data_IF_400355568473
#
_entry.id   IF_400355568473
#
_cell.length_a   1.000
_cell.length_b   1.000
_cell.length_c   1.000
_cell.angle_alpha   90.00
_cell.angle_beta   90.00
_cell.angle_gamma   90.00
#
_symmetry.space_group_name_H-M   'P 1'
#
loop_
_entity.id
_entity.type
_entity.pdbx_description
1 polymer ?
#
# COMPACT_ATOMS: atom_id res chain seq x y z
N UNK A 1 -7.22 17.29 -21.04
CA UNK A 1 -7.51 16.41 -20.26
C UNK A 1 -6.49 15.35 -20.25
N UNK A 2 -5.60 15.54 -18.97
CA UNK A 2 -5.31 14.43 -18.65
C UNK A 2 -5.89 13.07 -18.20
N UNK A 3 -4.90 12.12 -18.78
CA UNK A 3 -5.68 10.35 -18.15
C UNK A 3 -5.69 10.32 -16.56
N UNK A 4 -6.52 10.09 -15.51
CA UNK A 4 -6.18 10.45 -14.71
C UNK A 4 -5.38 8.49 -14.58
N UNK A 5 -4.85 8.28 -13.55
CA UNK A 5 -4.20 7.34 -13.39
C UNK A 5 -5.25 6.51 -12.49
N UNK A 6 -5.56 5.05 -12.89
CA UNK A 6 -6.61 4.23 -12.30
C UNK A 6 -5.44 3.47 -11.31
N UNK A 7 -5.71 3.08 -10.73
CA UNK A 7 -5.18 1.96 -9.51
C UNK A 7 -5.86 0.61 -9.40
N UNK A 8 -5.10 -0.55 -9.78
CA UNK A 8 -5.27 -1.71 -10.60
C UNK A 8 -5.33 -2.63 -9.21
N UNK A 9 -6.06 -3.36 -8.97
CA UNK A 9 -5.86 -5.08 -8.76
C UNK A 9 -5.08 -5.80 -9.49
N UNK A 10 -3.90 -6.49 -8.70
CA UNK A 10 -2.95 -7.36 -9.53
C UNK A 10 -3.81 -8.60 -9.80
N UNK A 11 -5.07 -8.70 -10.38
CA UNK A 11 -5.40 -10.34 -10.61
C UNK A 11 -5.04 -11.35 -10.79
N UNK A 12 -4.84 -12.10 -9.72
CA UNK A 12 -3.85 -13.77 -9.21
C UNK A 12 -5.39 -14.57 -10.22
N UNK A 13 -5.22 -14.76 -10.78
CA UNK A 13 -5.77 -16.20 -11.42
C UNK A 13 -5.23 -17.15 -10.97
N UNK A 14 -5.51 -17.75 -9.77
CA UNK A 14 -5.23 -19.07 -9.49
C UNK A 14 -6.50 -19.91 -9.98
N UNK A 15 -6.22 -20.09 -11.03
CA UNK A 15 -6.87 -21.55 -11.65
C UNK A 15 -7.91 -22.30 -10.93
N UNK A 16 -8.66 -22.13 -10.63
CA UNK A 16 -9.44 -23.32 -9.34
C UNK A 16 -9.21 -24.62 -10.02
N UNK A 17 -8.58 -25.25 -9.83
CA UNK A 17 -7.99 -27.18 -10.54
C UNK A 17 -9.48 -27.51 -10.46
N UNK A 18 -10.07 -27.63 -11.90
CA UNK A 18 -11.39 -28.31 -11.63
C UNK A 18 -11.30 -29.67 -11.34
N UNK A 19 -12.17 -30.75 -11.28
CA UNK A 19 -12.01 -32.12 -10.34
C UNK A 19 -11.57 -32.56 -11.50
N UNK A 20 -10.31 -33.09 -11.87
CA UNK A 20 -9.89 -33.61 -12.28
C UNK A 20 -10.87 -35.00 -12.30
N UNK A 21 -11.38 -35.70 -12.72
CA UNK A 21 -12.33 -37.24 -12.89
C UNK A 21 -11.18 -38.33 -12.53
N UNK A 22 -10.81 -38.63 -11.61
CA UNK A 22 -9.88 -39.47 -10.97
C UNK A 22 -10.51 -40.52 -10.57
N UNK A 23 -10.46 -41.79 -10.96
CA UNK A 23 -11.07 -42.90 -10.39
C UNK A 23 -10.57 -43.37 -9.06
N UNK A 24 -11.73 -43.32 -8.66
CA UNK A 24 -11.57 -44.09 -7.35
C UNK A 24 -11.01 -44.68 -6.72
N UNK A 25 -9.56 -44.66 -6.69
CA UNK A 25 -8.60 -45.72 -5.70
C UNK A 25 -8.29 -45.05 -4.25
N UNK A 26 -8.31 -45.93 -3.64
CA UNK A 26 -8.02 -45.32 -1.98
C UNK A 26 -6.56 -45.16 -2.18
N UNK A 27 -6.51 -43.82 -1.45
CA UNK A 27 -5.48 -42.86 -1.44
C UNK A 27 -4.29 -43.72 -1.32
N UNK A 28 -2.85 -43.25 -1.33
CA UNK A 28 -2.01 -44.31 -1.26
C UNK A 28 -1.51 -43.96 0.21
N UNK A 29 -1.72 -45.20 1.14
CA UNK A 29 -0.76 -45.15 2.44
C UNK A 29 0.30 -44.64 2.53
N UNK A 30 0.85 -43.27 3.02
CA UNK A 30 1.80 -42.58 2.94
C UNK A 30 2.33 -43.25 4.55
N UNK A 31 3.91 -43.94 4.74
CA UNK A 31 4.09 -43.77 5.98
C UNK A 31 5.34 -42.86 6.10
N UNK A 32 5.37 -41.90 6.70
CA UNK A 32 6.13 -41.09 6.83
C UNK A 32 7.48 -41.35 8.55
N UNK A 33 9.17 -41.29 8.16
CA UNK A 33 9.81 -41.65 8.93
C UNK A 33 10.47 -40.35 9.48
N UNK A 34 11.31 -40.22 11.25
CA UNK A 34 12.04 -39.19 11.20
C UNK A 34 12.81 -39.92 12.15
N UNK A 35 14.35 -39.99 11.73
CA UNK A 35 15.06 -40.75 12.60
C UNK A 35 14.70 -42.25 12.58
N UNK A 36 14.10 -42.73 12.06
CA UNK A 36 13.34 -44.27 12.03
C UNK A 36 12.17 -44.39 12.48
N UNK A 37 12.25 -43.36 13.61
CA UNK A 37 10.73 -43.28 13.94
C UNK A 37 9.09 -42.70 13.04
N UNK A 38 8.51 -43.99 13.60
CA UNK A 38 7.28 -43.49 12.42
C UNK A 38 6.12 -42.17 12.74
N UNK A 39 6.33 -41.16 12.00
CA UNK A 39 5.18 -39.53 12.30
C UNK A 39 4.02 -40.34 12.49
N UNK A 40 3.17 -40.22 13.37
CA UNK A 40 1.85 -39.98 14.13
C UNK A 40 0.78 -39.96 12.64
N UNK A 41 0.13 -40.74 12.03
CA UNK A 41 -0.93 -40.18 10.80
C UNK A 41 -2.26 -39.43 12.05
N UNK A 42 -2.64 -37.85 11.96
CA UNK A 42 -3.48 -37.75 13.13
C UNK A 42 -4.74 -36.85 11.64
N UNK A 43 -5.26 -37.04 12.49
CA UNK A 43 -6.74 -36.12 11.61
C UNK A 43 -6.85 -34.94 11.87
N UNK A 44 -6.48 -34.22 12.96
CA UNK A 44 -6.35 -32.94 13.30
C UNK A 44 -4.90 -32.48 13.67
N UNK A 45 -4.28 -31.40 13.23
CA UNK A 45 -2.73 -31.05 13.66
C UNK A 45 -2.95 -29.38 13.73
N UNK A 46 -2.30 -28.92 14.38
CA UNK A 46 -2.15 -27.26 14.59
C UNK A 46 -0.37 -27.16 14.52
N UNK A 47 -0.11 -26.43 13.53
CA UNK A 47 1.29 -25.66 13.83
C UNK A 47 0.96 -24.17 13.74
N UNK A 48 1.77 -23.83 14.92
CA UNK A 48 1.46 -22.33 15.78
C UNK A 48 -0.11 -22.28 15.75
N UNK A 49 -0.93 -21.39 14.68
CA UNK A 49 -2.02 -21.24 15.24
C UNK A 49 -3.10 -21.97 14.07
N UNK A 50 -2.32 -22.51 13.16
CA UNK A 50 -2.72 -22.75 11.84
C UNK A 50 -3.51 -24.01 12.24
N UNK A 51 -4.53 -24.24 12.11
CA UNK A 51 -5.23 -25.97 12.04
C UNK A 51 -5.69 -26.78 10.80
N UNK A 52 -5.14 -27.76 10.74
CA UNK A 52 -5.21 -28.15 9.59
C UNK A 52 -5.64 -29.64 10.06
N UNK A 53 -6.46 -30.07 8.79
CA UNK A 53 -6.95 -31.38 8.77
C UNK A 53 -7.48 -32.31 7.66
N UNK A 54 -7.18 -33.75 7.86
CA UNK A 54 -7.04 -34.85 6.95
C UNK A 54 -8.34 -34.57 6.02
N UNK A 55 -9.50 -33.82 6.23
CA UNK A 55 -10.54 -33.82 5.27
C UNK A 55 -11.03 -32.25 4.99
N UNK A 56 -9.04 -31.49 4.76
CA UNK A 56 -9.07 -30.03 3.98
C UNK A 56 -10.16 -28.97 4.77
N UNK A 57 -10.80 -29.70 5.74
CA UNK A 57 -12.20 -28.74 6.72
C UNK A 57 -12.18 -27.60 7.61
N UNK A 58 -12.32 -26.54 7.11
CA UNK A 58 -12.27 -25.50 8.10
C UNK A 58 -12.86 -25.10 9.20
N UNK A 59 -13.56 -26.18 9.72
CA UNK A 59 -14.60 -26.14 10.81
C UNK A 59 -14.05 -25.74 11.82
N UNK A 60 -13.14 -26.84 12.52
CA UNK A 60 -12.20 -26.30 13.35
C UNK A 60 -11.48 -24.97 13.41
N UNK A 61 -10.79 -24.43 12.53
CA UNK A 61 -10.46 -23.02 12.61
C UNK A 61 -10.95 -22.26 12.38
N UNK A 62 -12.60 -22.16 12.06
CA UNK A 62 -13.46 -21.44 12.02
C UNK A 62 -14.19 -21.29 13.09
N UNK A 63 -14.58 -22.53 14.36
CA UNK A 63 -14.80 -22.27 15.51
C UNK A 63 -14.17 -21.48 16.47
N UNK A 64 -12.94 -21.85 16.27
CA UNK A 64 -11.84 -21.28 17.13
C UNK A 64 -11.45 -19.42 17.06
N UNK A 65 -11.86 -18.97 15.94
CA UNK A 65 -11.80 -18.01 15.04
C UNK A 65 -13.00 -17.17 15.44
N UNK A 66 -14.26 -17.85 15.64
CA UNK A 66 -15.65 -17.31 16.21
C UNK A 66 -15.50 -16.96 17.49
N UNK A 67 -15.11 -17.97 18.57
CA UNK A 67 -14.68 -17.65 19.71
C UNK A 67 -13.75 -16.32 20.30
N UNK A 68 -12.65 -16.57 19.14
CA UNK A 68 -11.74 -15.45 19.70
C UNK A 68 -12.21 -13.87 18.97
N UNK A 69 -13.06 -14.03 18.30
CA UNK A 69 -13.74 -12.64 17.97
C UNK A 69 -14.53 -12.19 18.82
N UNK A 70 -15.57 -13.33 19.31
CA UNK A 70 -16.25 -12.69 20.10
C UNK A 70 -15.43 -11.80 21.45
N UNK A 71 -14.50 -13.26 22.38
CA UNK A 71 -13.87 -12.86 23.52
C UNK A 71 -13.15 -10.84 23.03
N UNK A 72 -12.63 -11.13 21.85
CA UNK A 72 -11.52 -9.83 21.79
C UNK A 72 -12.14 -8.94 21.67
N UNK A 73 -13.64 -8.95 20.84
CA UNK A 73 -14.64 -8.08 20.87
C UNK A 73 -15.19 -7.15 22.06
N UNK A 74 -15.57 -8.21 22.87
CA UNK A 74 -15.97 -7.40 24.37
C UNK A 74 -14.35 -7.31 25.19
N UNK A 75 -13.57 -7.68 24.99
CA UNK A 75 -12.39 -6.91 25.76
C UNK A 75 -12.18 -5.41 24.73
N UNK A 76 -12.23 -5.44 23.71
CA UNK A 76 -11.99 -4.36 23.02
C UNK A 76 -12.90 -3.01 23.54
N UNK A 77 -14.56 -3.43 23.69
CA UNK A 77 -15.41 -2.90 23.97
C UNK A 77 -14.87 -2.47 25.62
N UNK A 78 -14.45 -3.07 26.32
CA UNK A 78 -14.58 -2.91 27.31
C UNK A 78 -13.49 -1.94 27.89
N UNK A 79 -12.40 -1.67 26.73
CA UNK A 79 -11.08 -0.84 27.10
C UNK A 79 -11.92 0.59 26.73
N UNK A 80 -12.87 0.91 25.68
CA UNK A 80 -13.21 1.44 24.78
C UNK A 80 -14.15 2.92 25.92
N UNK A 81 -14.86 1.49 26.71
CA UNK A 81 -15.53 2.64 27.78
C UNK A 81 -15.03 3.00 28.66
N UNK A 82 -13.83 2.33 29.13
CA UNK A 82 -13.35 3.00 30.23
C UNK A 82 -12.89 4.91 30.18
N UNK A 83 -13.33 5.24 31.60
CA UNK A 83 -12.63 6.73 31.53
C UNK A 83 -11.23 6.91 31.27
N UNK A 84 -11.19 7.89 30.40
CA UNK A 84 -9.98 7.98 29.96
C UNK A 84 -9.85 7.19 28.60
N UNK A 85 -10.58 7.00 27.96
CA UNK A 85 -10.63 5.44 27.38
C UNK A 85 -9.94 5.84 25.47
N UNK A 86 -9.20 4.77 24.67
CA UNK A 86 -9.18 4.61 23.61
C UNK A 86 -9.43 5.65 22.89
N UNK A 87 -9.00 6.51 21.70
CA UNK A 87 -9.47 7.77 20.72
C UNK A 87 -10.27 6.30 19.61
N UNK A 88 -11.19 7.16 19.06
CA UNK A 88 -11.68 5.96 17.95
C UNK A 88 -10.73 5.58 16.58
N UNK A 89 -10.23 6.16 16.40
CA UNK A 89 -8.97 6.02 15.42
C UNK A 89 -7.75 4.53 16.01
N UNK A 90 -7.68 4.78 17.51
CA UNK A 90 -7.08 3.89 17.93
C UNK A 90 -7.92 3.07 18.79
N UNK A 91 -8.78 2.29 18.68
CA UNK A 91 -9.64 1.62 18.84
C UNK A 91 -9.51 0.88 17.47
N UNK A 92 -9.58 1.32 16.07
CA UNK A 92 -9.33 0.21 15.08
C UNK A 92 -8.13 0.02 15.10
N UNK A 93 -7.37 0.98 15.15
CA UNK A 93 -5.64 0.03 15.35
C UNK A 93 -5.88 -1.15 16.12
N UNK A 94 -6.50 -1.26 17.50
CA UNK A 94 -6.51 -2.10 17.78
C UNK A 94 -6.90 -3.68 17.60
N UNK A 95 -8.29 -2.84 16.89
CA UNK A 95 -8.94 -4.05 16.86
C UNK A 95 -8.35 -5.00 15.29
N UNK A 96 -7.52 -4.03 14.26
CA UNK A 96 -7.12 -4.37 13.33
C UNK A 96 -5.66 -5.27 13.59
N UNK A 97 -4.97 -4.79 15.08
CA UNK A 97 -3.60 -5.91 15.08
C UNK A 97 -3.89 -6.77 16.21
N UNK A 98 -5.15 -7.16 16.70
CA UNK A 98 -5.67 -8.35 17.62
C UNK A 98 -6.24 -9.09 16.61
N UNK A 99 -7.17 -8.30 16.07
CA UNK A 99 -8.42 -9.60 15.39
C UNK A 99 -8.17 -9.83 13.86
N UNK A 100 -7.67 -8.47 12.87
CA UNK A 100 -7.85 -8.71 12.11
C UNK A 100 -6.39 -10.03 11.72
N UNK A 101 -5.18 -9.45 12.40
CA UNK A 101 -4.32 -10.31 11.67
C UNK A 101 -3.96 -11.63 12.82
N UNK A 102 -5.09 -11.78 12.95
CA UNK A 102 -5.16 -13.66 13.79
C UNK A 102 -5.73 -14.23 12.10
N UNK A 103 -7.16 -13.36 11.91
CA UNK A 103 -7.83 -13.31 10.88
C UNK A 103 -7.03 -13.67 9.36
N UNK A 104 -6.02 -12.94 8.86
CA UNK A 104 -5.21 -12.91 7.77
C UNK A 104 -4.31 -13.99 7.68
N UNK A 105 -3.91 -14.44 9.35
CA UNK A 105 -2.85 -15.53 9.25
C UNK A 105 -3.59 -16.67 8.41
N UNK A 106 -5.14 -16.83 8.96
CA UNK A 106 -5.73 -17.77 8.80
C UNK A 106 -6.43 -18.61 7.34
N UNK A 107 -7.29 -17.16 7.25
CA UNK A 107 -8.32 -16.66 6.07
C UNK A 107 -7.88 -17.39 4.83
N UNK A 108 -6.72 -17.11 4.39
CA UNK A 108 -6.17 -16.92 3.02
C UNK A 108 -5.55 -18.17 2.67
N UNK A 109 -5.37 -19.50 3.90
CA UNK A 109 -5.27 -20.82 3.63
C UNK A 109 -6.62 -21.97 3.27
N UNK A 110 -7.34 -21.40 3.81
CA UNK A 110 -8.76 -22.03 4.06
C UNK A 110 -9.50 -22.32 2.63
N UNK A 111 -9.61 -23.66 2.71
CA UNK A 111 -10.99 -24.02 1.34
C UNK A 111 -12.31 -23.09 2.17
N UNK A 112 -12.82 -21.83 1.70
CA UNK A 112 -14.31 -21.37 2.68
C UNK A 112 -15.01 -21.30 1.42
N UNK A 113 -16.38 -21.44 1.87
CA UNK A 113 -17.53 -21.27 1.04
C UNK A 113 -18.12 -19.82 1.00
N UNK A 114 -19.20 -19.51 0.05
CA UNK A 114 -19.76 -18.12 -0.16
C UNK A 114 -20.40 -17.54 1.36
N UNK A 115 -20.84 -18.85 2.24
CA UNK A 115 -22.00 -18.70 2.81
C UNK A 115 -20.86 -18.53 4.85
N UNK A 116 -19.73 -19.31 4.88
CA UNK A 116 -18.61 -19.49 5.32
C UNK A 116 -18.03 -17.55 5.22
N UNK A 117 -17.64 -16.92 3.87
CA UNK A 117 -17.46 -15.75 3.88
C UNK A 117 -18.25 -14.57 4.17
N UNK A 118 -19.65 -14.93 4.23
CA UNK A 118 -20.83 -13.75 4.38
C UNK A 118 -20.64 -14.35 5.81
N UNK A 119 -20.38 -15.25 7.04
CA UNK A 119 -20.43 -15.50 7.96
C UNK A 119 -19.31 -14.73 8.63
N UNK A 120 -18.23 -14.81 8.56
CA UNK A 120 -17.22 -14.06 8.67
C UNK A 120 -17.08 -12.25 8.16
N UNK A 121 -17.59 -12.18 7.39
CA UNK A 121 -17.92 -10.51 7.12
C UNK A 121 -19.11 -10.22 8.33
N UNK A 122 -19.91 -10.94 8.56
CA UNK A 122 -20.98 -10.94 9.79
C UNK A 122 -20.46 -10.49 10.94
N UNK A 123 -19.22 -11.48 11.10
CA UNK A 123 -18.61 -11.20 12.17
C UNK A 123 -17.15 -10.18 12.50
N UNK A 124 -16.54 -9.97 11.32
CA UNK A 124 -15.83 -8.39 11.13
C UNK A 124 -16.95 -7.29 11.37
N UNK A 125 -17.88 -7.32 11.09
CA UNK A 125 -18.50 -5.85 10.88
C UNK A 125 -19.19 -5.79 12.65
N UNK A 126 -19.81 -7.13 13.34
CA UNK A 126 -19.65 -6.73 14.49
C UNK A 126 -18.57 -6.71 15.48
N UNK A 127 -17.94 -6.87 15.15
CA UNK A 127 -16.32 -6.67 16.18
C UNK A 127 -16.07 -4.95 15.97
N UNK A 128 -16.01 -4.53 14.84
CA UNK A 128 -16.13 -3.07 14.44
C UNK A 128 -17.12 -2.58 15.50
N UNK A 129 -18.41 -2.66 15.10
CA UNK A 129 -19.28 -1.92 15.50
C UNK A 129 -19.57 -1.93 17.15
N UNK A 130 -19.04 -3.15 17.86
CA UNK A 130 -18.61 -3.10 19.20
C UNK A 130 -17.54 -2.54 19.93
N UNK A 131 -16.70 -2.05 18.86
CA UNK A 131 -15.12 -1.24 18.99
C UNK A 131 -15.31 0.11 19.10
N UNK A 132 -16.11 0.35 18.42
CA UNK A 132 -16.69 1.67 17.91
C UNK A 132 -17.74 2.42 18.33
N UNK A 133 -18.29 1.44 19.69
CA UNK A 133 -19.49 1.36 20.61
C UNK A 133 -20.62 1.81 19.38
N UNK A 134 -20.86 1.50 18.31
CA UNK A 134 -22.15 1.75 17.89
C UNK A 134 -23.06 0.78 17.65
N UNK A 135 -24.41 0.80 17.50
CA UNK A 135 -25.54 -0.53 17.70
C UNK A 135 -24.91 -1.66 17.31
N UNK A 136 -25.38 -2.77 18.00
CA UNK A 136 -25.40 -3.90 17.05
C UNK A 136 -26.01 -3.85 15.69
N UNK A 137 -26.89 -3.44 15.44
CA UNK A 137 -27.40 -3.35 14.56
C UNK A 137 -27.45 -2.45 12.91
N UNK A 138 -26.40 -1.78 13.41
CA UNK A 138 -26.22 -0.51 12.72
C UNK A 138 -26.06 -1.07 11.32
N UNK A 139 -26.79 -0.20 10.16
CA UNK A 139 -27.09 -0.39 9.00
C UNK A 139 -25.36 -0.65 8.57
N UNK A 140 -25.69 -2.47 7.65
CA UNK A 140 -24.44 -2.83 6.93
C UNK A 140 -24.06 -1.99 5.71
N UNK A 141 -24.83 -1.83 5.20
CA UNK A 141 -24.63 -0.36 3.74
C UNK A 141 -23.91 0.59 4.09
N UNK A 142 -24.38 1.51 5.43
CA UNK A 142 -23.65 2.70 5.80
C UNK A 142 -22.45 2.14 6.38
N UNK A 143 -21.87 1.31 7.23
CA UNK A 143 -20.86 0.92 7.86
C UNK A 143 -19.91 0.24 6.80
N UNK A 144 -20.42 -0.10 5.66
CA UNK A 144 -19.73 -0.65 4.05
C UNK A 144 -18.69 0.84 3.82
N UNK A 145 -19.91 1.63 3.50
CA UNK A 145 -20.23 2.84 2.90
C UNK A 145 -19.24 4.12 3.87
N UNK A 146 -18.77 3.48 4.81
CA UNK A 146 -18.21 4.39 5.79
C UNK A 146 -16.39 4.17 5.69
N UNK A 147 -16.06 3.67 4.94
CA UNK A 147 -14.63 2.87 4.49
C UNK A 147 -13.68 2.33 5.76
N UNK A 148 -14.49 1.75 6.99
CA UNK A 148 -13.09 1.63 8.19
C UNK A 148 -13.30 0.41 8.40
N UNK A 149 -13.73 -0.62 7.58
CA UNK A 149 -13.13 -1.98 7.07
C UNK A 149 -12.91 -2.86 5.87
N UNK A 150 -12.52 -3.95 5.57
CA UNK A 150 -12.38 -4.86 4.92
C UNK A 150 -13.48 -6.00 5.00
N UNK A 151 -13.49 -6.33 3.80
CA UNK A 151 -14.36 -7.74 3.53
C UNK A 151 -13.41 -8.84 3.92
N UNK A 152 -13.66 -10.10 3.95
CA UNK A 152 -13.27 -11.44 4.37
C UNK A 152 -12.22 -11.45 3.26
N UNK A 153 -12.83 -11.70 1.68
CA UNK A 153 -12.28 -11.66 0.52
C UNK A 153 -11.17 -10.77 0.16
N UNK A 154 -11.54 -9.36 0.40
CA UNK A 154 -10.10 -8.54 0.27
C UNK A 154 -9.18 -8.34 1.06
N UNK A 155 -9.33 -8.93 2.70
CA UNK A 155 -8.44 -9.10 3.84
C UNK A 155 -7.46 -10.65 2.77
N UNK A 156 -8.23 -11.74 2.42
CA UNK A 156 -7.45 -12.91 1.81
C UNK A 156 -6.85 -12.28 0.42
N UNK A 157 -7.31 -11.65 -0.38
CA UNK A 157 -6.57 -11.03 -1.70
C UNK A 157 -5.63 -9.95 -1.11
N UNK A 158 -5.42 -9.19 -0.60
CA UNK A 158 -4.37 -8.78 0.01
C UNK A 158 -3.26 -9.20 0.63
N UNK A 159 -3.59 -10.53 1.51
CA UNK A 159 -2.55 -11.14 2.39
C UNK A 159 -2.32 -12.20 0.89
N UNK A 160 -3.21 -12.80 0.23
CA UNK A 160 -2.43 -13.35 -0.89
C UNK A 160 -1.59 -12.58 -2.00
N UNK A 161 -1.76 -11.63 -2.24
CA UNK A 161 -1.11 -10.79 -3.12
C UNK A 161 0.19 -10.25 -2.71
N UNK A 162 0.56 -10.17 -1.30
CA UNK A 162 1.14 -9.81 -0.81
C UNK A 162 2.31 -10.64 -0.58
N UNK A 163 1.62 -12.30 0.01
CA UNK A 163 2.88 -13.13 -0.10
C UNK A 163 3.44 -13.84 -1.43
N UNK A 164 2.62 -13.95 -2.40
CA UNK A 164 3.38 -14.07 -3.85
C UNK A 164 4.31 -13.00 -4.02
N UNK A 165 3.65 -12.05 -4.35
CA UNK A 165 5.11 -11.08 -4.25
C UNK A 165 5.92 -10.93 -3.40
N UNK A 166 5.88 -11.53 -2.27
CA UNK A 166 7.55 -11.30 -1.44
C UNK A 166 7.61 -12.69 -1.84
N UNK A 167 6.94 -14.07 -2.15
CA UNK A 167 8.06 -14.91 -2.53
C UNK A 167 8.57 -14.40 -3.83
N UNK A 168 8.24 -13.94 -5.12
CA UNK A 168 8.61 -13.83 -6.19
C UNK A 168 9.74 -13.11 -5.76
N UNK A 169 9.97 -12.48 -5.00
CA UNK A 169 11.37 -11.82 -4.70
C UNK A 169 12.78 -12.49 -4.60
N UNK A 170 12.46 -13.89 -4.44
CA UNK A 170 13.90 -14.72 -3.96
C UNK A 170 14.02 -16.00 -4.47
N UNK A 171 14.88 -16.34 -5.10
CA UNK A 171 15.50 -17.96 -5.77
C UNK A 171 14.50 -18.94 -5.06
N UNK A 172 14.22 -19.10 -3.77
CA UNK A 172 13.80 -20.00 -3.38
C UNK A 172 12.13 -19.81 -3.49
N UNK A 173 11.74 -19.00 -3.23
CA UNK A 173 10.48 -18.64 -3.29
C UNK A 173 10.05 -18.79 -4.63
N UNK A 174 10.52 -17.93 -5.61
CA UNK A 174 10.37 -18.70 -7.58
C UNK A 174 10.43 -20.36 -7.34
N UNK A 175 11.08 -20.63 -7.33
CA UNK A 175 10.88 -21.91 -6.75
C UNK A 175 9.57 -22.79 -6.25
N UNK A 176 9.46 -22.28 -4.99
CA UNK A 176 7.98 -22.71 -4.68
C UNK A 176 6.84 -22.44 -5.88
N UNK A 177 6.79 -20.83 -5.69
CA UNK A 177 5.71 -20.38 -6.80
C UNK A 177 5.49 -21.62 -7.96
N UNK A 178 6.66 -21.90 -8.63
CA UNK A 178 7.06 -22.55 -9.58
C UNK A 178 6.48 -24.17 -9.66
N UNK A 179 6.65 -24.55 -8.29
CA UNK A 179 6.12 -25.89 -7.68
C UNK A 179 4.48 -26.34 -7.75
N UNK A 180 4.37 -24.93 -7.17
CA UNK A 180 2.91 -24.40 -6.93
C UNK A 180 1.69 -24.82 -8.45
N UNK A 181 2.65 -24.07 -9.08
CA UNK A 181 1.90 -23.88 -10.81
C UNK A 181 1.88 -22.16 -10.56
N UNK A 182 2.06 -21.86 -9.94
CA UNK A 182 1.87 -19.83 -9.65
C UNK A 182 2.35 -19.58 -10.32
N UNK A 183 1.70 -18.54 -11.55
CA UNK A 183 2.62 -17.64 -12.30
C UNK A 183 2.44 -16.21 -11.71
N UNK A 184 3.24 -15.38 -11.37
CA UNK A 184 3.20 -14.05 -10.49
C UNK A 184 3.06 -13.42 -11.89
N UNK A 185 2.12 -12.29 -11.98
CA UNK A 185 1.99 -11.75 -12.79
C UNK A 185 3.06 -10.41 -13.35
N UNK A 186 3.39 -10.12 -11.93
CA UNK A 186 4.84 -9.41 -11.91
C UNK A 186 5.86 -10.24 -11.37
N UNK A 187 6.44 -10.99 -12.33
CA UNK A 187 8.16 -11.40 -11.99
C UNK A 187 8.92 -10.37 -11.99
N UNK A 188 9.37 -9.45 -10.42
CA UNK A 188 10.37 -8.97 -10.32
C UNK A 188 11.33 -9.77 -10.64
N UNK A 189 12.35 -8.79 -11.75
CA UNK A 189 13.83 -10.01 -12.12
C UNK A 189 14.41 -9.89 -11.05
N UNK A 190 15.11 -11.38 -10.47
CA UNK A 190 15.92 -11.73 -9.29
C UNK A 190 16.91 -10.54 -9.32
N UNK A 191 16.67 -10.00 -8.36
CA UNK A 191 17.38 -9.43 -7.86
C UNK A 191 18.56 -9.20 -7.34
N UNK A 192 19.50 -8.56 -7.75
CA UNK A 192 21.09 -8.83 -6.86
C UNK A 192 21.55 -7.59 -5.85
N UNK A 193 22.23 -8.60 -4.95
CA UNK A 193 22.66 -7.82 -3.59
C UNK A 193 23.76 -7.07 -3.92
N UNK A 194 23.73 -5.63 -4.10
CA UNK A 194 24.91 -4.24 -4.48
C UNK A 194 25.77 -5.13 -3.19
N UNK A 195 26.65 -4.37 -3.95
CA UNK A 195 28.07 -4.68 -3.35
C UNK A 195 28.46 -4.02 -1.84
N UNK A 196 28.83 -4.18 -1.02
CA UNK A 196 28.89 -3.80 0.29
C UNK A 196 29.75 -2.26 0.51
N UNK A 197 30.54 -2.14 -0.56
CA UNK A 197 31.25 -0.84 -0.29
C UNK A 197 30.64 0.29 -1.79
N UNK A 198 29.66 -0.10 -2.69
CA UNK A 198 29.20 0.75 -3.35
C UNK A 198 27.96 0.99 -2.35
N UNK A 199 26.78 0.07 -1.48
CA UNK A 199 25.26 -0.21 -1.10
C UNK A 199 25.82 0.95 0.63
N UNK A 200 27.02 1.11 1.06
CA UNK A 200 27.45 2.07 1.89
C UNK A 200 27.52 3.75 1.67
N UNK A 201 27.53 3.92 0.22
CA UNK A 201 27.57 5.06 -0.11
C UNK A 201 26.25 5.85 -0.74
N UNK A 202 25.65 5.02 -0.84
CA UNK A 202 23.92 5.01 -1.29
C UNK A 202 22.98 5.55 -0.11
N UNK A 203 22.56 6.62 0.25
CA UNK A 203 21.78 7.07 1.66
C UNK A 203 20.57 7.24 1.06
N UNK A 204 19.86 6.04 1.31
CA UNK A 204 18.26 6.25 1.05
C UNK A 204 17.43 6.40 2.00
N UNK A 205 16.89 7.60 2.18
CA UNK A 205 15.91 7.33 3.04
C UNK A 205 14.96 6.69 3.49
N UNK A 206 14.07 6.54 4.78
CA UNK A 206 12.68 5.69 4.76
C UNK A 206 11.77 6.66 3.42
N UNK A 207 11.08 5.40 2.86
CA UNK A 207 10.21 5.67 2.05
C UNK A 207 8.92 5.99 2.71
N UNK A 208 8.61 7.52 2.36
CA UNK A 208 7.04 7.81 2.67
C UNK A 208 5.66 7.22 2.93
N UNK A 209 4.82 6.89 4.07
CA UNK A 209 3.84 6.04 4.22
C UNK A 209 2.83 6.97 3.41
N UNK A 210 1.49 6.44 2.56
CA UNK A 210 0.38 6.78 2.19
C UNK A 210 0.79 7.70 1.47
N UNK A 211 1.51 7.39 0.57
CA UNK A 211 1.91 8.23 -1.00
C UNK A 211 1.00 8.21 -1.93
N UNK A 212 -0.61 7.15 -2.13
CA UNK A 212 -0.83 7.15 -3.19
C UNK A 212 -1.35 8.69 -3.75
N UNK A 213 -1.71 8.75 -5.13
CA UNK A 213 -1.80 10.03 -5.88
C UNK A 213 -3.31 10.59 -5.34
N UNK A 214 -3.93 9.06 -5.94
CA UNK A 214 -5.47 9.54 -5.69
C UNK A 214 -6.09 10.03 -4.42
N UNK A 215 -5.42 9.22 -3.16
CA UNK A 215 -6.06 9.28 -2.22
C UNK A 215 -5.36 10.44 -1.36
N UNK A 216 -4.02 10.62 -1.68
CA UNK A 216 -3.38 11.50 -0.37
C UNK A 216 -2.73 12.15 -1.48
N UNK A 217 -3.19 13.67 -1.95
CA UNK A 217 -3.30 14.22 -3.26
C UNK A 217 -2.41 15.65 -1.98
N UNK A 218 -3.29 16.32 -1.27
CA UNK A 218 -2.77 17.23 -0.52
C UNK A 218 -0.78 17.12 -0.07
N UNK A 219 -0.76 15.50 0.56
CA UNK A 219 0.75 15.31 1.27
C UNK A 219 1.30 14.87 -0.18
N UNK A 220 1.13 14.47 -1.69
CA UNK A 220 2.14 14.90 -2.38
C UNK A 220 1.93 16.09 -3.02
N UNK A 221 1.41 17.24 -3.21
CA UNK A 221 1.76 18.29 -3.29
C UNK A 221 2.75 19.10 -2.24
N UNK A 222 2.35 19.10 -0.78
CA UNK A 222 3.13 19.54 -0.12
C UNK A 222 4.77 19.18 -0.04
N UNK A 223 4.75 17.51 -0.93
CA UNK A 223 6.25 17.71 -0.89
C UNK A 223 6.76 17.54 -2.23
N UNK A 224 6.15 17.91 -3.14
CA UNK A 224 6.41 18.69 -4.07
C UNK A 224 7.08 19.44 -3.99
N UNK A 225 6.04 20.69 -2.75
CA UNK A 225 6.45 21.82 -2.57
C UNK A 225 7.87 22.19 -1.82
N UNK A 226 8.27 20.76 -1.67
CA UNK A 226 9.13 21.33 -0.33
C UNK A 226 10.41 20.75 -1.30
N UNK A 227 10.17 19.81 -2.40
CA UNK A 227 11.35 19.39 -3.59
C UNK A 227 11.50 20.67 -4.11
N UNK A 228 10.75 21.29 -4.70
CA UNK A 228 10.92 22.71 -5.52
C UNK A 228 11.85 23.69 -4.51
N UNK A 229 11.79 23.83 -3.59
CA UNK A 229 12.43 25.04 -2.17
C UNK A 229 13.80 24.26 -2.72
N UNK A 230 13.67 22.91 -1.72
CA UNK A 230 15.20 22.09 -0.95
C UNK A 230 16.32 21.32 -2.65
N UNK A 231 15.55 21.15 -3.63
CA UNK A 231 16.10 20.26 -4.81
C UNK A 231 15.81 20.54 -5.70
N UNK A 232 16.47 22.14 -6.41
CA UNK A 232 16.35 22.96 -7.31
C UNK A 232 17.37 21.93 -8.58
N UNK A 233 17.16 21.64 -10.02
CA UNK A 233 17.95 21.18 -10.79
C UNK A 233 19.32 21.30 -11.09
N UNK A 234 20.34 21.06 -10.83
CA UNK A 234 21.99 21.36 -10.56
C UNK A 234 23.12 19.82 -11.03
N UNK A 235 24.27 20.60 -11.10
CA UNK A 235 25.23 19.41 -11.27
C UNK A 235 25.14 18.42 -10.05
N UNK A 236 24.50 18.59 -9.12
CA UNK A 236 24.95 17.69 -8.11
C UNK A 236 23.27 17.16 -7.51
N UNK A 237 22.02 17.81 -8.05
CA UNK A 237 21.15 17.61 -7.83
C UNK A 237 20.02 16.57 -9.15
N UNK A 238 20.45 15.74 -9.62
CA UNK A 238 19.48 14.96 -10.64
C UNK A 238 18.46 13.86 -10.48
N UNK A 239 17.08 14.69 -11.52
CA UNK A 239 16.07 13.91 -11.46
C UNK A 239 16.28 12.64 -12.22
N UNK A 240 15.61 11.33 -12.18
CA UNK A 240 15.52 10.26 -12.92
C UNK A 240 14.08 9.84 -13.81
N UNK A 241 14.07 9.08 -14.62
CA UNK A 241 12.76 8.86 -15.02
C UNK A 241 12.92 7.73 -16.04
N UNK A 242 11.81 6.70 -16.56
CA UNK A 242 11.61 6.27 -17.41
C UNK A 242 10.11 5.92 -18.11
N UNK A 243 10.46 5.73 -19.20
CA UNK A 243 9.31 5.69 -20.16
C UNK A 243 9.10 4.93 -21.20
N UNK A 244 7.88 3.89 -20.94
CA UNK A 244 7.89 2.97 -21.63
C UNK A 244 7.85 3.39 -23.68
N UNK A 245 7.69 2.70 -24.27
CA UNK A 245 7.91 2.97 -26.04
C UNK A 245 6.30 2.46 -25.98
N UNK A 246 5.47 3.03 -27.07
CA UNK A 246 4.33 2.43 -27.08
C UNK A 246 3.99 1.31 -27.62
N UNK A 247 4.96 0.85 -28.28
CA UNK A 247 5.08 -0.75 -29.06
C UNK A 247 5.84 -1.60 -28.92
N UNK A 248 6.94 -1.36 -27.40
CA UNK A 248 7.69 -2.43 -27.48
C UNK A 248 7.84 -2.59 -25.72
N UNK A 249 8.40 -3.64 -25.79
CA UNK A 249 9.43 -3.90 -24.18
C UNK A 249 10.08 -3.09 -24.06
N UNK A 250 10.11 -2.47 -24.72
CA UNK A 250 12.07 -1.35 -24.44
C UNK A 250 10.88 -0.03 -23.63
N UNK A 251 11.98 0.70 -22.76
CA UNK A 251 12.08 1.70 -22.30
C UNK A 251 12.83 2.93 -22.13
N UNK A 252 12.54 3.90 -22.43
CA UNK A 252 13.57 5.10 -22.70
C UNK A 252 13.86 5.67 -21.32
N UNK A 253 15.03 5.00 -20.67
CA UNK A 253 15.50 6.36 -19.09
C UNK A 253 15.90 7.46 -19.58
N UNK A 254 15.70 8.48 -18.63
CA UNK A 254 16.41 9.69 -18.87
C UNK A 254 17.13 10.36 -17.88
N UNK A 255 17.99 10.91 -17.72
CA UNK A 255 18.36 12.16 -16.13
C UNK A 255 18.39 13.34 -16.50
N UNK A 256 18.04 14.24 -16.02
CA UNK A 256 18.46 15.54 -15.90
C UNK A 256 19.07 16.30 -15.30
N UNK A 257 20.21 16.74 -15.35
CA UNK A 257 21.64 17.65 -14.62
C UNK A 257 21.92 18.55 -15.43
N UNK A 258 22.39 19.36 -15.34
CA UNK A 258 22.89 20.43 -16.09
C UNK A 258 24.20 19.78 -17.00
N UNK A 259 24.77 20.24 -18.48
CA UNK A 259 23.72 21.12 -18.82
C UNK A 259 23.28 20.27 -20.57
N UNK A 260 22.96 19.39 -19.98
CA UNK A 260 22.30 17.99 -21.39
C UNK A 260 21.74 16.99 -20.66
N UNK A 261 20.27 16.72 -20.69
CA UNK A 261 19.67 15.34 -20.72
C UNK A 261 20.52 14.22 -21.47
N UNK A 262 20.62 13.33 -20.29
CA UNK A 262 20.96 11.97 -21.35
C UNK A 262 20.22 11.04 -20.79
N UNK A 263 20.28 10.18 -21.99
CA UNK A 263 19.33 9.39 -22.04
C UNK A 263 19.93 7.67 -22.57
N UNK A 264 18.88 6.83 -22.29
CA UNK A 264 19.33 5.68 -22.78
C UNK A 264 18.00 4.93 -23.07
N UNK A 265 18.44 3.92 -23.86
CA UNK A 265 16.89 2.72 -24.58
C UNK A 265 17.35 0.98 -23.72
N UNK A 266 16.17 0.67 -23.20
CA UNK A 266 16.65 -0.30 -22.62
C UNK A 266 15.65 -1.43 -22.64
N UNK A 267 15.63 -2.95 -23.26
CA UNK A 267 14.99 -3.56 -23.34
C UNK A 267 14.68 -4.58 -21.74
N UNK A 268 13.20 -3.39 -21.01
CA UNK A 268 13.65 -4.42 -19.86
C UNK A 268 11.91 -4.09 -18.94
N UNK A 269 11.45 -4.88 -18.03
CA UNK A 269 10.17 -4.43 -17.89
C UNK A 269 10.86 -2.96 -17.26
N UNK A 270 9.30 -2.44 -17.18
CA UNK A 270 9.00 -1.11 -16.29
C UNK A 270 9.90 -0.75 -15.05
N UNK A 271 9.38 -1.35 -14.20
CA UNK A 271 10.15 -1.27 -12.82
C UNK A 271 11.67 -1.53 -13.31
N UNK A 272 12.39 -2.32 -13.78
CA UNK A 272 13.61 -2.23 -14.02
C UNK A 272 14.23 -1.32 -14.72
N UNK A 273 13.64 -0.86 -15.49
CA UNK A 273 13.91 0.43 -16.23
C UNK A 273 13.99 1.64 -15.34
N UNK A 274 13.52 1.81 -14.37
CA UNK A 274 13.53 2.66 -12.92
C UNK A 274 14.50 2.92 -12.61
N UNK A 275 15.44 1.43 -12.30
CA UNK A 275 16.59 0.98 -11.63
C UNK A 275 17.79 1.20 -12.45
N UNK A 276 17.62 1.18 -13.91
CA UNK A 276 18.43 1.70 -14.80
C UNK A 276 19.03 3.10 -14.53
N UNK A 277 17.57 3.96 -14.97
CA UNK A 277 17.98 5.42 -14.44
C UNK A 277 18.40 5.52 -13.58
N UNK A 278 18.22 5.36 -12.01
CA UNK A 278 19.29 5.84 -11.09
C UNK A 278 20.72 4.90 -11.48
N UNK A 279 21.01 3.92 -11.88
CA UNK A 279 22.22 3.45 -12.05
C UNK A 279 22.92 4.53 -13.27
N UNK A 280 22.50 4.91 -14.17
CA UNK A 280 23.04 5.82 -15.31
C UNK A 280 23.18 6.96 -14.59
N UNK A 281 22.70 7.67 -13.74
CA UNK A 281 23.02 8.83 -13.09
C UNK A 281 24.55 8.63 -12.62
N UNK A 282 24.73 7.80 -11.20
CA UNK A 282 25.75 6.80 -11.24
C UNK A 282 26.72 6.82 -12.13
N UNK A 283 26.85 6.31 -13.05
CA UNK A 283 27.71 6.40 -13.66
C UNK A 283 28.24 7.80 -14.70
N UNK A 284 27.50 8.38 -15.36
CA UNK A 284 27.18 9.44 -15.88
C UNK A 284 27.34 10.72 -15.27
N UNK A 285 27.46 11.28 -13.92
CA UNK A 285 27.61 12.58 -13.52
C UNK A 285 28.72 11.67 -12.40
N UNK A 286 29.94 12.73 -12.40
CA UNK A 286 31.08 12.66 -11.56
C UNK A 286 30.85 12.74 -10.00
N UNK A 287 29.57 13.41 -9.35
CA UNK A 287 29.89 13.71 -8.31
C UNK A 287 28.23 14.01 -7.63
N UNK A 288 27.60 13.58 -8.14
CA UNK A 288 25.82 13.47 -7.81
C UNK A 288 25.97 13.33 -6.06
N UNK A 289 25.36 14.35 -5.42
CA UNK A 289 24.88 14.43 -4.11
C UNK A 289 23.49 13.89 -4.25
N UNK A 290 22.88 14.11 -4.91
CA UNK A 290 21.07 13.80 -4.07
C UNK A 290 20.38 13.18 -5.78
N UNK A 291 19.91 12.09 -5.80
CA UNK A 291 19.11 11.49 -7.07
C UNK A 291 17.60 11.39 -5.95
N UNK A 292 16.87 11.67 -7.71
CA UNK A 292 15.41 12.11 -7.26
C UNK A 292 14.48 11.43 -7.98
N UNK A 293 13.89 10.56 -7.62
CA UNK A 293 13.11 9.48 -8.78
C UNK A 293 11.95 9.32 -7.79
N UNK A 294 10.67 9.49 -9.21
CA UNK A 294 9.34 8.98 -8.43
C UNK A 294 9.07 7.58 -8.38
N UNK A 295 10.21 6.59 -8.65
CA UNK A 295 9.67 5.29 -8.88
C UNK A 295 9.65 4.87 -6.58
N UNK A 296 8.93 4.80 -6.40
CA UNK A 296 8.64 3.96 -4.95
C UNK A 296 9.01 2.47 -5.10
N UNK A 297 9.28 1.91 -5.91
CA UNK A 297 9.84 0.55 -6.28
C UNK A 297 11.49 0.13 -6.53
N UNK A 298 12.02 1.45 -7.07
CA UNK A 298 13.22 1.13 -7.97
C UNK A 298 14.36 1.70 -6.20
N UNK A 299 13.39 3.22 -5.73
CA UNK A 299 13.73 3.23 -4.02
C UNK A 299 13.97 2.56 -3.41
N UNK A 300 12.76 1.13 -3.08
CA UNK A 300 12.61 0.41 -2.33
C UNK A 300 13.90 -1.06 -2.28
N UNK A 301 14.00 -1.09 -3.38
CA UNK A 301 14.84 -2.26 -4.11
C UNK A 301 16.04 -1.44 -3.68
N UNK A 302 16.90 -0.42 -3.77
CA UNK A 302 17.96 0.31 -3.26
C UNK A 302 18.17 0.51 -1.74
N UNK A 303 16.90 0.04 -1.43
CA UNK A 303 16.97 0.60 0.16
C UNK A 303 17.28 -0.89 0.73
N UNK A 304 16.76 -2.18 0.17
CA UNK A 304 17.19 -3.25 1.05
C UNK A 304 18.15 -3.44 0.17
N UNK A 305 18.88 -2.90 -0.21
CA UNK A 305 20.48 -3.15 -0.77
C UNK A 305 20.40 -3.95 -2.22
N UNK A 306 19.11 -3.91 -3.28
CA UNK A 306 19.17 -5.65 -3.80
C UNK A 306 18.93 -4.02 -5.03
N UNK A 307 19.13 -4.58 -6.26
CA UNK A 307 18.89 -4.04 -7.79
C UNK A 307 18.63 -4.96 -8.89
N UNK A 308 18.34 -4.98 -9.77
CA UNK A 308 17.93 -5.87 -10.68
C UNK A 308 19.35 -5.96 -11.26
N UNK A 309 19.56 -7.33 -12.23
CA UNK A 309 20.41 -8.13 -12.80
C UNK A 309 21.62 -6.99 -14.13
N UNK A 310 20.26 -6.27 -14.58
CA UNK A 310 20.34 -4.67 -15.76
C UNK A 310 21.40 -3.51 -15.36
N UNK A 311 20.30 -2.97 -13.92
CA UNK A 311 21.05 -1.83 -13.00
C UNK A 311 22.39 -2.47 -12.65
N UNK A 312 22.61 -3.86 -12.04
CA UNK A 312 23.94 -3.74 -11.62
C UNK A 312 25.70 -3.58 -12.35
N UNK A 313 25.46 -3.96 -13.08
CA UNK A 313 26.41 -4.45 -14.30
C UNK A 313 26.96 -2.34 -14.88
N UNK A 314 25.99 -1.33 -14.66
CA UNK A 314 25.69 -0.47 -15.10
C UNK A 314 26.77 0.43 -13.66
N UNK A 315 26.04 0.56 -12.62
CA UNK A 315 26.61 0.68 -10.98
C UNK A 315 28.08 0.50 -11.15
N UNK A 316 28.27 -0.83 -11.42
CA UNK A 316 30.05 -1.22 -11.20
C UNK A 316 30.76 -0.58 -12.41
N UNK A 317 30.48 -0.19 -13.67
CA UNK A 317 31.31 0.14 -14.09
C UNK A 317 32.08 1.78 -13.47
N UNK A 318 31.37 2.35 -13.04
CA UNK A 318 32.01 3.80 -12.22
C UNK A 318 31.57 3.93 -10.84
N UNK A 319 32.28 3.02 -10.04
CA UNK A 319 31.80 3.42 -8.32
C UNK A 319 31.69 4.57 -8.15
N UNK A 320 30.49 5.16 -7.14
CA UNK A 320 30.86 6.08 -6.70
C UNK A 320 31.92 6.06 -5.49
N UNK A 321 32.53 7.17 -5.60
CA UNK A 321 33.38 7.77 -4.53
C UNK A 321 32.57 8.83 -2.96
N UNK A 322 31.77 9.32 -3.20
CA UNK A 322 31.24 10.14 -2.49
C UNK A 322 29.96 9.89 -2.19
N UNK A 323 29.56 9.46 -0.92
CA UNK A 323 27.57 9.66 -0.79
C UNK A 323 26.42 10.09 -1.41
N UNK A 324 25.93 9.30 -1.53
CA UNK A 324 24.85 10.11 -2.79
C UNK A 324 23.45 9.34 -1.99
N UNK A 325 22.05 10.90 -1.50
CA UNK A 325 21.09 11.09 -1.10
C UNK A 325 20.30 10.30 -2.15
N UNK A 326 19.56 9.18 -2.12
CA UNK A 326 18.30 8.92 -3.19
C UNK A 326 17.06 9.21 -2.32
N UNK A 327 16.51 9.90 -3.12
CA UNK A 327 15.11 10.84 -3.05
C UNK A 327 13.93 10.36 -2.91
N UNK A 328 12.73 10.04 -2.79
CA UNK A 328 11.45 9.91 -3.78
C UNK A 328 10.77 10.84 -4.13
N UNK A 329 10.27 11.34 -5.21
CA UNK A 329 9.59 12.86 -5.27
C UNK A 329 7.98 12.20 -5.63
N UNK A 330 7.21 13.11 -5.85
CA UNK A 330 6.11 12.84 -6.23
C UNK A 330 5.63 12.74 -7.90
N UNK A 331 5.36 11.93 -8.21
CA UNK A 331 5.09 11.53 -9.33
C UNK A 331 3.66 13.08 -9.92
N UNK A 332 3.95 13.47 -11.48
CA UNK A 332 2.95 14.46 -11.82
C UNK A 332 2.50 15.56 -10.99
N UNK A 333 2.95 16.41 -10.05
CA UNK A 333 2.70 17.67 -9.30
C UNK A 333 2.98 18.46 -9.78
N UNK A 334 4.05 18.79 -11.19
CA UNK A 334 4.29 19.92 -11.44
C UNK A 334 5.81 20.38 -11.22
N UNK A 335 6.32 19.48 -10.53
CA UNK A 335 7.80 19.58 -10.28
C UNK A 335 8.21 19.89 -11.22
N UNK A 336 9.15 21.05 -11.38
CA UNK A 336 9.80 21.18 -12.95
C UNK A 336 10.57 20.11 -13.62
N UNK A 337 11.74 19.82 -12.73
CA UNK A 337 12.88 18.85 -12.81
C UNK A 337 12.48 17.32 -12.97
N UNK A 338 11.17 17.08 -12.25
CA UNK A 338 10.72 15.82 -12.28
C UNK A 338 10.08 15.53 -13.92
N UNK A 339 9.12 16.77 -14.11
CA UNK A 339 8.23 17.27 -14.98
C UNK A 339 9.27 16.80 -16.44
N UNK A 340 9.95 17.99 -16.22
CA UNK A 340 11.67 17.70 -17.33
C UNK A 340 11.98 16.39 -17.99
N UNK A 341 12.41 15.51 -16.80
CA UNK A 341 13.02 14.60 -16.75
C UNK A 341 11.77 13.39 -18.00
N UNK A 342 10.85 13.22 -17.41
CA UNK A 342 9.75 12.90 -18.00
C UNK A 342 9.44 12.79 -19.19
N UNK A 343 9.33 14.43 -19.36
CA UNK A 343 9.27 14.78 -20.56
C UNK A 343 10.24 14.33 -22.02
N UNK A 344 11.93 14.27 -21.60
CA UNK A 344 12.77 13.80 -22.65
C UNK A 344 12.67 12.70 -22.45
N UNK A 345 12.13 11.46 -21.18
CA UNK A 345 12.14 9.92 -21.50
C UNK A 345 10.96 9.84 -22.85
N UNK A 346 10.17 10.60 -22.66
CA UNK A 346 8.78 10.68 -23.46
C UNK A 346 9.38 10.55 -25.29
N UNK A 347 9.40 12.00 -24.93
CA UNK A 347 10.20 12.80 -26.41
C UNK A 347 11.37 11.76 -26.90
N UNK A 348 12.01 10.85 -26.94
CA UNK A 348 12.33 9.74 -27.68
C UNK A 348 11.97 8.48 -27.60
N UNK A 349 10.71 8.70 -27.10
CA UNK A 349 9.54 7.42 -27.79
C UNK A 349 9.11 8.04 -29.47
N UNK A 350 8.29 9.33 -29.49
CA UNK A 350 8.04 10.13 -30.12
C UNK A 350 9.03 10.07 -31.65
N UNK A 351 10.34 9.30 -31.83
CA UNK A 351 11.45 9.42 -32.91
C UNK A 351 11.39 8.45 -33.79
N UNK A 352 10.27 7.32 -32.82
CA UNK A 352 9.70 6.38 -34.43
C UNK A 352 8.71 6.44 -34.59
N UNK A 353 7.93 6.72 -36.02
CA UNK A 353 6.44 6.70 -36.46
C UNK A 353 5.60 5.75 -35.48
N UNK A 354 4.68 5.98 -34.28
CA UNK A 354 3.51 5.45 -33.94
C UNK A 354 2.67 5.83 -34.29
N UNK A 355 1.80 4.82 -35.09
CA UNK A 355 0.48 5.32 -35.07
C UNK A 355 -0.56 4.99 -33.51
N UNK A 356 -1.05 6.42 -33.43
CA UNK A 356 -1.84 6.92 -32.19
C UNK A 356 -2.49 5.87 -31.56
N UNK A 357 -1.78 4.86 -30.48
CA UNK A 357 -2.08 4.16 -29.78
C UNK A 357 -2.89 5.33 -28.37
N UNK A 358 -4.17 5.03 -27.85
CA UNK A 358 -4.68 5.55 -26.97
C UNK A 358 -3.49 5.47 -25.59
N UNK A 359 -2.87 6.34 -24.91
CA UNK A 359 -2.29 6.31 -23.20
C UNK A 359 -2.58 5.62 -22.64
N UNK A 360 -2.46 4.40 -22.63
CA UNK A 360 -2.50 3.19 -21.40
C UNK A 360 -1.39 3.99 -19.90
N UNK A 361 -2.34 4.86 -19.60
CA UNK A 361 -1.52 4.78 -18.06
C UNK A 361 -1.41 3.52 -17.61
N UNK A 362 -0.38 3.22 -16.95
CA UNK A 362 0.11 2.18 -16.33
C UNK A 362 -0.55 2.11 -15.39
N UNK A 363 -1.56 1.29 -14.71
CA UNK A 363 -2.37 1.27 -13.53
C UNK A 363 -1.12 1.12 -12.73
N UNK A 364 -1.44 1.72 -11.55
CA UNK A 364 -0.65 2.21 -10.18
C UNK A 364 -0.66 0.43 -9.69
N UNK A 365 0.48 -0.29 -9.77
CA UNK A 365 0.34 -1.69 -9.17
C UNK A 365 0.17 -1.59 -7.54
N UNK A 366 -0.90 -2.20 -6.98
CA UNK A 366 -0.72 -2.31 -5.23
C UNK A 366 0.00 -3.44 -5.12
N UNK A 367 1.10 -3.53 -4.10
CA UNK A 367 2.29 -4.20 -3.94
C UNK A 367 2.15 -4.70 -2.46
N UNK A 368 1.37 -3.86 -1.42
CA UNK A 368 1.36 -4.43 -0.08
C UNK A 368 0.16 -4.62 0.14
N UNK A 369 0.15 -5.63 1.35
CA UNK A 369 -1.06 -5.17 2.01
C UNK A 369 -2.04 -4.34 2.33
N UNK A 370 -1.19 -2.98 2.84
CA UNK A 370 -1.71 -1.58 3.12
C UNK A 370 -2.31 -1.51 2.19
N UNK A 371 -2.00 -1.13 0.91
CA UNK A 371 -2.24 -0.64 0.12
C UNK A 371 -3.26 -0.89 -0.59
N UNK A 372 -3.20 -2.48 -0.37
CA UNK A 372 -4.52 -3.16 -1.58
C UNK A 372 -5.75 -3.18 -0.15
N UNK A 373 -5.98 -3.55 0.75
CA UNK A 373 -6.69 -3.35 1.44
C UNK A 373 -7.35 -1.76 1.74
N UNK A 374 -6.54 -0.60 1.73
CA UNK A 374 -7.05 0.98 1.55
C UNK A 374 -7.25 1.12 0.19
N UNK A 375 -7.02 0.62 -0.71
CA UNK A 375 -7.66 0.60 -2.03
C UNK A 375 -9.16 0.48 -1.66
N UNK A 376 -9.59 -0.57 -1.43
CA UNK A 376 -10.85 -1.27 -1.00
C UNK A 376 -11.44 -0.22 -0.72
N UNK A 377 -11.32 -0.16 0.84
CA UNK A 377 -11.69 0.98 1.61
C UNK A 377 -12.47 2.04 1.38
N UNK A 378 -11.07 2.86 0.57
CA UNK A 378 -11.16 4.22 0.02
C UNK A 378 -12.40 4.48 -1.19
N UNK A 379 -12.15 2.95 -2.19
CA UNK A 379 -12.92 3.13 -3.40
C UNK A 379 -14.54 3.26 -2.61
N UNK A 380 -14.81 2.34 -1.77
CA UNK A 380 -16.46 2.12 -0.97
C UNK A 380 -17.01 3.06 -0.42
N UNK A 381 -15.85 4.21 -0.15
CA UNK A 381 -16.28 5.62 0.71
C UNK A 381 -17.09 6.27 0.19
N UNK A 382 -17.99 6.72 0.69
CA UNK A 382 -18.96 7.80 0.23
C UNK A 382 -18.70 8.79 1.28
N UNK A 383 -18.49 8.87 2.58
CA UNK A 383 -19.01 9.99 3.21
C UNK A 383 -17.80 10.70 3.32
N UNK A 384 -17.32 11.76 3.42
CA UNK A 384 -15.98 12.87 3.67
C UNK A 384 -15.66 12.13 4.75
N UNK A 385 -13.99 12.21 4.87
CA UNK A 385 -13.04 12.41 6.12
C UNK A 385 -14.17 13.11 7.16
N UNK A 386 -13.58 12.10 8.13
CA UNK A 386 -14.13 13.22 9.38
C UNK A 386 -13.23 14.18 9.34
N UNK A 387 -13.61 15.48 9.65
CA UNK A 387 -12.35 16.59 10.16
C UNK A 387 -11.50 16.02 11.08
N UNK A 388 -10.17 16.07 10.74
CA UNK A 388 -8.78 15.91 11.94
C UNK A 388 -9.41 16.69 13.74
N UNK A 389 -9.71 16.07 13.89
CA UNK A 389 -10.25 16.26 15.79
C UNK A 389 -8.62 17.08 16.23
N UNK A 390 -8.76 17.48 16.05
CA UNK A 390 -7.26 18.53 17.02
C UNK A 390 -6.68 17.47 18.40
N UNK A 391 -5.24 17.02 18.32
CA UNK A 391 -5.52 16.13 18.91
C UNK A 391 -4.48 16.97 19.98
N UNK A 392 -5.81 17.37 21.21
CA UNK A 392 -5.59 18.29 22.32
C UNK A 392 -4.85 17.51 23.17
N UNK A 393 -3.28 17.26 23.53
CA UNK A 393 -2.84 17.19 24.00
C UNK A 393 -3.08 18.15 25.75
N UNK A 394 -3.66 18.04 26.67
CA UNK A 394 -3.49 18.51 27.82
C UNK A 394 -3.79 19.82 28.08
N UNK A 395 -4.83 20.35 28.51
CA UNK A 395 -5.25 21.48 28.73
C UNK A 395 -6.35 21.67 29.92
N UNK A 396 -5.99 22.45 31.02
CA UNK A 396 -6.56 22.28 32.19
C UNK A 396 -8.13 22.16 32.43
N UNK A 397 -8.77 21.87 33.92
CA UNK A 397 -9.76 22.09 34.56
C UNK A 397 -11.19 23.34 33.82
N UNK A 398 -12.49 22.05 34.32
CA UNK A 398 -13.20 22.93 34.40
C UNK A 398 -13.72 23.93 33.70
N UNK A 399 -15.49 23.53 32.97
CA UNK A 399 -16.59 24.30 32.52
C UNK A 399 -17.36 23.28 32.36
N UNK A 400 -18.76 23.25 33.20
CA UNK A 400 -19.77 22.51 33.25
C UNK A 400 -20.49 23.37 32.38
N UNK A 401 -20.82 22.49 31.19
CA UNK A 401 -22.36 23.02 30.43
C UNK A 401 -22.89 21.48 29.67
N UNK A 402 -24.32 21.55 29.50
CA UNK A 402 -24.69 20.13 29.55
C UNK A 402 -25.39 19.78 28.86
N UNK A 403 -25.84 18.46 29.02
CA UNK A 403 -26.53 17.21 28.34
C UNK A 403 -27.66 18.15 27.02
N UNK A 404 -27.45 17.71 25.67
CA UNK A 404 -27.88 17.68 25.04
C UNK A 404 -28.33 16.98 24.45
N UNK A 405 -29.66 16.66 24.55
CA UNK A 405 -30.68 15.41 23.70
C UNK A 405 -30.99 15.52 23.14
N UNK A 406 -30.26 14.35 21.72
CA UNK A 406 -30.65 14.75 20.20
C UNK A 406 -33.08 14.63 20.43
N UNK A 407 -33.48 15.33 19.56
CA UNK A 407 -34.63 15.51 19.12
C UNK A 407 -34.68 14.17 18.07
N UNK A 408 -36.14 13.94 18.46
CA UNK A 408 -36.79 12.49 17.85
C UNK A 408 -37.51 13.45 16.37
N UNK A 409 -37.01 12.78 14.69
CA UNK A 409 -37.11 13.41 14.26
C UNK A 409 -39.09 12.87 13.96
N UNK A 410 -40.17 14.05 13.85
CA UNK A 410 -41.61 13.94 13.62
C UNK A 410 -42.03 15.20 13.80
N UNK A 411 -41.57 16.14 12.34
CA UNK A 411 -42.69 17.55 12.00
C UNK A 411 -42.31 17.94 10.84
N UNK A 412 -43.15 17.78 9.82
CA UNK A 412 -42.78 18.75 8.46
C UNK A 412 -43.24 19.80 8.22
N UNK A 413 -42.94 20.93 8.41
CA UNK A 413 -42.94 22.36 8.45
C UNK A 413 -42.40 23.42 9.27
N UNK A 414 -40.94 23.01 8.65
CA UNK A 414 -40.14 24.76 9.61
C UNK A 414 -39.12 24.72 8.19
N UNK A 415 -39.55 26.00 7.27
CA UNK A 415 -38.52 26.45 6.42
C UNK A 415 -37.15 26.93 7.41
N UNK A 416 -35.72 26.95 6.54
CA UNK A 416 -34.58 27.53 7.37
C UNK A 416 -34.45 29.28 7.33
N UNK A 417 -34.17 30.02 8.02
CA UNK A 417 -33.97 31.34 7.88
C UNK A 417 -32.95 31.69 7.17
N UNK A 418 -32.68 32.99 6.31
CA UNK A 418 -31.11 33.02 5.57
C UNK A 418 -29.79 33.25 6.28
N UNK A 419 -28.90 33.01 5.63
CA UNK A 419 -27.51 33.61 6.21
C UNK A 419 -27.05 34.90 6.48
N UNK A 420 -26.66 35.70 7.53
CA UNK A 420 -26.16 36.54 7.54
C UNK A 420 -24.68 36.60 6.61
N UNK A 421 -24.34 37.16 6.43
CA UNK A 421 -22.89 37.80 5.82
C UNK A 421 -22.82 38.99 6.20
N UNK A 422 -21.38 38.41 7.22
CA UNK A 422 -20.96 39.51 7.95
C UNK A 422 -19.19 40.15 7.21
N UNK A 423 -19.30 41.02 6.18
CA UNK A 423 -18.54 42.47 5.96
C UNK A 423 -17.70 43.58 6.59
N UNK A 424 -16.62 43.23 6.72
CA UNK A 424 -16.12 44.71 6.84
C UNK A 424 -15.66 45.29 8.57
N UNK A 425 -14.52 45.03 8.30
CA UNK A 425 -14.18 46.68 9.78
C UNK A 425 -14.42 47.76 9.55
N UNK A 426 -14.44 49.03 10.38
CA UNK A 426 -13.45 50.02 10.50
C UNK A 426 -12.36 50.17 11.95
N UNK A 427 -11.38 50.49 11.73
CA UNK A 427 -10.31 51.09 12.94
C UNK A 427 -10.65 52.42 13.56
N UNK A 428 -10.60 52.40 15.14
CA UNK A 428 -9.80 53.99 15.36
C UNK A 428 -9.36 53.95 17.11
N UNK A 429 -8.43 53.53 17.65
CA UNK A 429 -7.79 54.70 18.49
C UNK A 429 -8.01 54.50 19.82
N UNK A 430 -8.02 54.98 20.55
CA UNK A 430 -6.43 55.14 21.65
C UNK A 430 -6.16 55.01 22.46
N UNK A 431 -4.01 54.67 22.82
CA UNK A 431 -3.12 55.49 23.72
C UNK A 431 -3.63 54.43 24.79
N UNK A 432 -2.05 54.37 25.35
CA UNK A 432 -1.96 54.40 26.67
C UNK A 432 -0.89 53.07 27.28
N UNK A 433 0.52 53.30 26.79
CA UNK A 433 1.59 54.16 27.18
C UNK A 433 2.41 52.61 28.44
N UNK A 434 3.75 52.29 28.49
CA UNK A 434 4.29 52.29 29.70
C UNK A 434 6.16 51.67 28.44
N UNK A 435 6.92 52.85 28.34
CA UNK A 435 8.72 52.87 28.01
C UNK A 435 9.20 52.11 27.06
#
# INVERSE_FOLDING_TARGET
MHPTPHAQLLPHQVSPTGPSTTQNFPPPKIYLFAHNTPIPQTTHFRILVLHITSTRSPHIALTHIKQYVVQTSHLLRRVAIRQHGVGGTDRIRLLESFLISRLTYHLPFAPLTQTQHAQLNGLIRKAYCHTLLLPPHASTTCLTAMGLHNTTEELIEAQRSSQILRLSRFYPGHHILASLNINPIQTPSLALLIPPHIRRLLLIKTLPRNMNPLYHAGRHMARAKRHSISHQPSPITIYVDAAQYPNNQAHATSMHGPPHPTTMSVLTPYTVAEEVAIALVIVQQPQPTTILSDSQHALSNYLNGRISPQALPITLRHPLQDPVELLLTPAHTGLGGNEAVHSHARELNTRAPASFAPNHSIPIPLYTYFDITLHHRLNRRTPPPPPQLPITRGGPHGAHHPSARVPSLHDPTALPPPPVYLTSLPALWCTGHAL
#
